data_IF_773357811796
#
_entry.id   IF_773357811796
#
_cell.length_a   1.000
_cell.length_b   1.000
_cell.length_c   1.000
_cell.angle_alpha   90.00
_cell.angle_beta   90.00
_cell.angle_gamma   90.00
#
_symmetry.space_group_name_H-M   'P 1'
#
loop_
_entity.id
_entity.type
_entity.pdbx_description
1 polymer ?
#
# COMPACT_ATOMS: atom_id res chain seq x y z
N UNK A 1 15.44 -10.12 -3.18
CA UNK A 1 15.32 -11.42 -2.47
C UNK A 1 13.99 -12.05 -2.66
N UNK A 2 12.46 -11.66 -3.30
CA UNK A 2 10.90 -11.62 -3.17
C UNK A 2 10.79 -12.48 -4.16
N UNK A 3 11.08 -12.91 -5.11
CA UNK A 3 10.61 -13.58 -6.60
C UNK A 3 9.65 -14.83 -6.05
N UNK A 4 9.40 -15.22 -4.64
CA UNK A 4 8.53 -16.25 -3.95
C UNK A 4 7.36 -15.78 -3.96
N UNK A 5 7.41 -14.77 -3.75
CA UNK A 5 5.69 -14.01 -3.22
C UNK A 5 5.79 -12.84 -3.71
N UNK A 6 6.38 -11.75 -4.85
CA UNK A 6 5.72 -10.73 -5.28
C UNK A 6 6.63 -11.23 -7.14
N UNK A 7 5.06 -10.65 -7.72
CA UNK A 7 5.01 -10.77 -8.96
C UNK A 7 5.23 -9.25 -9.72
N UNK A 8 5.60 -8.72 -10.65
CA UNK A 8 5.68 -7.33 -10.85
C UNK A 8 5.40 -7.28 -12.82
N UNK A 9 4.44 -8.13 -13.04
CA UNK A 9 3.32 -8.21 -13.98
C UNK A 9 2.71 -9.48 -14.74
N UNK A 10 1.49 -9.22 -14.90
CA UNK A 10 0.83 -10.32 -15.57
C UNK A 10 1.40 -11.48 -16.19
N UNK A 11 2.74 -11.17 -16.67
CA UNK A 11 3.43 -12.61 -17.56
C UNK A 11 4.07 -13.17 -16.32
N UNK A 12 4.70 -12.49 -15.05
CA UNK A 12 5.18 -13.45 -13.92
C UNK A 12 4.36 -14.21 -13.52
N UNK A 13 3.15 -13.83 -13.43
CA UNK A 13 2.11 -14.85 -12.52
C UNK A 13 1.43 -15.64 -12.97
N UNK A 14 1.62 -15.93 -14.60
CA UNK A 14 1.14 -16.56 -15.72
C UNK A 14 2.53 -17.83 -15.57
N UNK A 15 3.63 -17.96 -15.46
CA UNK A 15 4.80 -18.55 -15.22
C UNK A 15 5.01 -18.90 -14.72
N UNK A 16 4.14 -18.41 -12.99
CA UNK A 16 4.13 -19.13 -11.64
C UNK A 16 3.47 -19.64 -11.37
N UNK A 17 2.34 -19.51 -12.00
CA UNK A 17 1.03 -20.57 -12.31
C UNK A 17 0.27 -21.15 -10.68
N UNK A 18 -0.42 -20.19 -10.31
CA UNK A 18 -0.69 -20.03 -8.76
C UNK A 18 -2.13 -20.04 -8.97
N UNK A 19 -2.93 -19.49 -7.62
CA UNK A 19 -4.28 -19.56 -7.49
C UNK A 19 -4.47 -17.91 -7.49
N UNK A 20 -5.74 -17.25 -8.24
CA UNK A 20 -5.82 -16.16 -8.53
C UNK A 20 -6.23 -15.58 -7.42
N UNK A 21 -7.07 -16.23 -6.10
CA UNK A 21 -7.61 -16.23 -4.92
C UNK A 21 -6.22 -15.88 -3.84
N UNK A 22 -5.13 -16.19 -3.71
CA UNK A 22 -3.96 -15.79 -2.99
C UNK A 22 -3.44 -14.15 -3.21
N UNK A 23 -3.52 -14.02 -4.52
CA UNK A 23 -3.04 -12.74 -5.82
C UNK A 23 -3.90 -11.44 -5.44
N UNK A 24 -2.91 -10.81 -4.20
CA UNK A 24 -3.12 -9.38 -4.16
C UNK A 24 -2.76 -8.21 -4.91
N UNK A 25 -3.26 -7.14 -5.43
CA UNK A 25 -2.85 -6.01 -6.12
C UNK A 25 -1.70 -5.41 -5.21
N UNK A 26 -0.86 -4.66 -5.28
CA UNK A 26 0.51 -4.27 -4.62
C UNK A 26 0.63 -3.20 -5.42
N UNK A 27 0.86 -2.27 -4.67
CA UNK A 27 1.91 -0.93 -5.29
C UNK A 27 3.42 0.02 -4.52
N UNK A 28 3.90 0.28 -5.07
CA UNK A 28 5.16 0.97 -4.43
C UNK A 28 5.10 2.51 -4.94
N UNK A 29 5.76 3.15 -3.73
CA UNK A 29 5.92 4.51 -4.59
C UNK A 29 5.86 5.47 -5.59
N UNK A 30 6.73 4.27 -6.54
CA UNK A 30 6.75 5.09 -7.77
C UNK A 30 5.80 4.87 -8.64
N UNK A 31 4.78 3.51 -8.40
CA UNK A 31 3.35 3.34 -8.96
C UNK A 31 2.44 4.16 -9.06
N UNK A 32 2.40 5.44 -7.86
CA UNK A 32 1.11 5.46 -7.62
C UNK A 32 1.65 7.52 -7.99
N UNK A 33 1.16 8.17 -8.34
CA UNK A 33 0.79 9.54 -8.63
C UNK A 33 0.36 10.73 -8.03
N UNK A 34 0.15 12.10 -8.06
CA UNK A 34 -0.74 12.68 -7.05
C UNK A 34 -2.17 12.63 -8.20
N UNK A 35 -3.19 11.97 -7.34
CA UNK A 35 -4.26 11.80 -7.82
C UNK A 35 -4.93 10.62 -8.91
N UNK A 36 -3.63 9.75 -8.62
CA UNK A 36 -4.14 8.39 -9.50
C UNK A 36 -3.19 7.30 -8.77
N UNK A 37 -3.38 6.06 -9.63
CA UNK A 37 -2.67 5.05 -8.99
C UNK A 37 -1.98 5.27 -10.77
N UNK A 38 -0.44 4.72 -10.81
CA UNK A 38 -0.19 4.50 -12.13
C UNK A 38 0.16 2.89 -12.98
N UNK A 39 0.21 2.35 -12.21
CA UNK A 39 0.45 0.60 -12.07
C UNK A 39 0.11 -0.20 -10.82
N UNK A 40 -1.21 -0.87 -11.27
CA UNK A 40 -1.32 -1.88 -10.04
C UNK A 40 -1.69 -3.05 -10.58
N UNK A 41 -0.18 -3.19 -11.57
CA UNK A 41 -0.37 -4.60 -12.40
C UNK A 41 0.92 -5.43 -11.23
N UNK A 42 1.32 -4.98 -10.60
CA UNK A 42 1.97 -6.07 -9.53
C UNK A 42 1.28 -6.87 -8.49
N UNK A 43 1.40 -7.81 -8.38
CA UNK A 43 0.64 -8.67 -7.44
C UNK A 43 1.69 -9.56 -6.01
N UNK A 44 1.36 -9.38 -4.67
CA UNK A 44 1.70 -10.31 -4.10
C UNK A 44 1.67 -11.52 -3.75
N UNK A 45 1.53 -12.93 -3.64
CA UNK A 45 1.30 -14.27 -2.86
C UNK A 45 0.59 -13.43 -1.66
N UNK A 46 -0.06 -13.55 -1.11
CA UNK A 46 -0.60 -13.49 0.43
C UNK A 46 -1.11 -14.64 0.76
N UNK A 47 -0.31 -15.43 1.57
CA UNK A 47 -0.17 -16.39 2.47
C UNK A 47 0.24 -16.51 3.71
N UNK A 48 -0.43 -17.06 5.06
CA UNK A 48 -0.06 -16.53 6.23
C UNK A 48 -0.16 -17.98 6.81
N UNK A 49 0.19 -17.96 8.24
CA UNK A 49 0.06 -19.50 9.09
C UNK A 49 -1.55 -19.89 9.35
N UNK A 50 -2.71 -19.18 8.98
CA UNK A 50 -3.90 -19.23 9.20
C UNK A 50 -4.21 -19.89 7.85
N UNK A 51 -3.40 -20.13 6.95
CA UNK A 51 -3.81 -20.49 5.71
C UNK A 51 -3.19 -21.90 5.07
N UNK A 52 -4.24 -23.00 5.26
CA UNK A 52 -3.87 -24.66 4.82
C UNK A 52 -3.57 -24.70 3.73
N UNK A 53 -2.08 -24.48 3.08
CA UNK A 53 -1.64 -24.60 1.39
C UNK A 53 -1.73 -26.14 1.03
N UNK A 54 -2.28 -27.10 1.38
CA UNK A 54 -3.05 -27.95 0.70
C UNK A 54 -4.35 -27.90 0.14
N UNK A 55 -4.90 -27.10 0.41
CA UNK A 55 -6.13 -26.36 -0.52
C UNK A 55 -6.12 -25.50 -1.92
N UNK A 56 -4.42 -25.70 -2.20
CA UNK A 56 -3.81 -24.50 -3.08
C UNK A 56 -2.61 -25.21 -3.32
N UNK A 57 -3.05 -26.14 -4.39
CA UNK A 57 -1.55 -26.80 -5.44
C UNK A 57 -0.60 -26.24 -6.00
N UNK A 58 -1.62 -25.68 -6.96
CA UNK A 58 -0.74 -24.58 -7.43
C UNK A 58 0.36 -23.88 -6.97
N UNK A 59 0.11 -23.30 -6.07
CA UNK A 59 0.81 -22.33 -5.20
C UNK A 59 1.86 -23.22 -4.38
N UNK A 60 1.18 -24.68 -3.86
CA UNK A 60 2.07 -25.34 -3.25
C UNK A 60 3.17 -25.33 -3.97
N UNK A 61 2.91 -26.56 -5.20
CA UNK A 61 3.76 -26.38 -6.08
C UNK A 61 4.92 -25.57 -6.40
N UNK A 62 4.14 -23.73 -6.98
CA UNK A 62 5.04 -23.14 -6.68
C UNK A 62 6.38 -22.57 -5.75
N UNK A 63 5.53 -22.90 -4.57
CA UNK A 63 6.87 -22.29 -3.16
C UNK A 63 8.05 -23.52 -2.81
N UNK A 64 7.65 -24.81 -3.21
CA UNK A 64 8.34 -26.00 -3.31
C UNK A 64 9.48 -25.34 -3.56
N UNK A 65 9.84 -24.80 -4.81
CA UNK A 65 10.96 -24.40 -5.32
C UNK A 65 12.03 -23.70 -4.38
N UNK A 66 11.40 -23.03 -3.48
CA UNK A 66 11.97 -22.05 -2.74
C UNK A 66 11.94 -22.62 -1.07
N UNK A 67 11.41 -23.80 -0.86
CA UNK A 67 11.46 -24.29 0.22
C UNK A 67 12.37 -24.48 1.16
N UNK A 68 13.22 -24.58 0.47
CA UNK A 68 15.27 -25.08 1.06
C UNK A 68 15.59 -23.95 1.99
N UNK A 69 15.27 -22.69 0.99
CA UNK A 69 15.53 -21.27 1.96
C UNK A 69 14.60 -20.79 2.57
N UNK A 70 13.25 -21.44 2.37
CA UNK A 70 12.21 -20.75 3.48
C UNK A 70 12.00 -21.29 4.79
N UNK A 71 12.53 -21.97 4.65
CA UNK A 71 12.51 -23.68 5.49
C UNK A 71 14.01 -22.68 6.82
N UNK A 72 14.58 -22.13 6.12
CA UNK A 72 16.02 -21.70 7.17
C UNK A 72 15.49 -20.33 7.81
N UNK A 73 14.34 -20.01 7.88
CA UNK A 73 13.86 -18.53 7.92
C UNK A 73 13.92 -18.72 9.92
N UNK A 74 14.10 -17.67 10.69
CA UNK A 74 14.45 -18.06 11.96
C UNK A 74 12.88 -18.58 12.59
N UNK A 75 11.71 -17.75 12.26
CA UNK A 75 10.31 -18.31 12.36
C UNK A 75 10.09 -19.54 12.29
N UNK A 76 10.37 -19.63 11.03
CA UNK A 76 9.70 -21.34 10.28
C UNK A 76 10.99 -22.42 11.44
N UNK A 77 11.92 -22.26 11.76
CA UNK A 77 12.62 -22.99 12.53
C UNK A 77 12.35 -23.13 13.79
N UNK A 78 12.03 -22.09 14.04
CA UNK A 78 11.01 -22.00 15.53
C UNK A 78 9.53 -22.49 16.25
N UNK A 79 9.00 -22.93 14.79
CA UNK A 79 8.02 -23.37 14.40
C UNK A 79 6.98 -22.24 14.55
N UNK A 80 6.98 -21.22 14.91
CA UNK A 80 6.48 -19.98 15.14
C UNK A 80 5.14 -19.72 13.97
N UNK A 81 5.59 -19.79 12.28
CA UNK A 81 5.00 -19.70 11.66
C UNK A 81 5.16 -21.07 10.22
N UNK A 82 4.35 -21.51 9.44
CA UNK A 82 4.30 -22.80 8.49
C UNK A 82 5.49 -21.80 7.52
N UNK A 83 6.54 -22.91 6.78
CA UNK A 83 7.81 -22.55 5.80
C UNK A 83 7.47 -21.61 4.83
N UNK A 84 5.34 -22.15 4.17
CA UNK A 84 5.66 -21.41 2.86
C UNK A 84 4.85 -19.97 3.53
N UNK A 85 4.57 -19.55 4.14
CA UNK A 85 3.97 -18.49 4.53
C UNK A 85 4.78 -17.05 4.52
N UNK A 86 4.10 -16.03 4.25
CA UNK A 86 4.80 -14.58 4.82
C UNK A 86 5.72 -14.75 6.36
N UNK A 87 6.27 -14.35 5.84
CA UNK A 87 7.27 -13.72 7.32
C UNK A 87 6.67 -13.09 8.52
N UNK A 88 5.99 -12.12 8.08
CA UNK A 88 5.35 -11.27 9.18
C UNK A 88 4.43 -10.53 8.01
N UNK A 89 3.29 -11.74 7.59
CA UNK A 89 2.09 -10.84 7.48
C UNK A 89 1.40 -9.47 8.36
N UNK A 90 0.80 -8.88 7.99
CA UNK A 90 0.12 -7.99 8.74
C UNK A 90 -1.36 -8.31 8.85
N UNK A 91 -2.40 -7.62 9.76
CA UNK A 91 -3.41 -8.14 9.89
C UNK A 91 -4.54 -7.60 8.46
N UNK A 92 -5.05 -8.60 7.76
CA UNK A 92 -5.79 -8.63 6.31
C UNK A 92 -6.76 -7.18 6.76
N UNK A 93 -7.42 -7.48 7.87
CA UNK A 93 -8.31 -6.36 8.75
C UNK A 93 -7.99 -4.63 7.95
N UNK A 94 -6.50 -4.77 8.58
CA UNK A 94 -6.19 -3.20 8.50
C UNK A 94 -5.74 -3.13 7.18
N UNK A 95 -5.45 -3.75 6.29
CA UNK A 95 -4.83 -3.58 4.91
C UNK A 95 -6.31 -3.74 4.18
N UNK A 96 -7.36 -4.40 4.10
CA UNK A 96 -8.45 -4.46 3.53
C UNK A 96 -9.56 -2.93 3.85
N UNK A 97 -9.22 -2.45 4.53
CA UNK A 97 -9.91 -1.49 4.49
C UNK A 97 -10.57 -0.32 3.90
N UNK A 98 -11.35 0.16 3.33
CA UNK A 98 -11.39 1.06 2.21
C UNK A 98 -12.89 2.15 2.30
N UNK A 99 -12.85 3.54 2.18
CA UNK A 99 -11.81 3.67 1.36
C UNK A 99 -10.30 4.12 2.07
N UNK A 100 -9.09 4.01 1.53
CA UNK A 100 -7.78 4.20 2.25
C UNK A 100 -7.34 5.13 1.30
N UNK A 101 -6.43 6.17 2.02
CA UNK A 101 -5.59 7.18 1.08
C UNK A 101 -4.02 6.35 1.25
N UNK A 102 -3.26 6.65 -0.31
CA UNK A 102 -2.08 6.46 -0.06
C UNK A 102 -1.41 7.35 -0.81
N UNK A 103 -0.05 7.23 0.66
CA UNK A 103 0.67 8.49 0.55
C UNK A 103 2.60 8.24 0.00
N UNK A 104 2.68 8.73 -0.70
CA UNK A 104 4.18 8.39 -0.90
C UNK A 104 5.15 8.62 0.36
N UNK A 105 5.47 7.51 0.89
CA UNK A 105 6.62 8.37 2.27
C UNK A 105 7.79 8.04 1.74
N UNK A 106 8.97 7.71 0.68
CA UNK A 106 9.85 8.12 0.26
C UNK A 106 10.07 8.97 -1.11
N UNK A 107 10.75 10.35 -1.00
CA UNK A 107 10.00 11.48 -1.80
C UNK A 107 11.37 12.63 -1.56
N UNK A 108 12.36 12.40 -2.73
CA UNK A 108 13.28 13.77 -2.87
C UNK A 108 13.09 15.33 -2.62
N UNK A 109 13.82 15.43 -1.67
CA UNK A 109 13.74 17.18 -1.40
C UNK A 109 13.45 18.05 -2.26
N UNK A 110 14.37 17.40 -3.41
CA UNK A 110 14.54 18.42 -4.70
C UNK A 110 13.20 18.24 -5.18
N UNK A 111 12.53 17.81 -5.19
CA UNK A 111 10.82 17.44 -6.48
C UNK A 111 10.61 18.92 -5.79
N UNK A 112 9.54 19.47 -6.62
CA UNK A 112 9.01 20.39 -6.44
C UNK A 112 7.25 20.00 -5.88
N UNK A 113 7.19 18.60 -5.75
CA UNK A 113 6.23 18.03 -5.40
C UNK A 113 6.21 17.21 -4.25
N UNK A 114 6.38 17.36 -3.12
CA UNK A 114 6.44 16.64 -1.94
C UNK A 114 5.50 15.36 -1.42
N UNK A 115 4.49 16.15 -1.46
CA UNK A 115 3.02 15.43 -0.81
C UNK A 115 2.81 15.02 -2.12
N UNK A 116 2.49 13.67 -2.50
CA UNK A 116 2.34 12.66 -3.58
C UNK A 116 0.83 11.50 -2.74
N UNK A 117 0.11 12.15 -3.16
CA UNK A 117 -1.26 11.09 -2.17
C UNK A 117 -2.11 10.48 -3.15
N UNK A 118 -2.97 9.56 -3.70
CA UNK A 118 -3.63 8.96 -4.32
C UNK A 118 -5.09 8.03 -2.70
N UNK A 119 -6.04 7.94 -3.54
CA UNK A 119 -7.16 6.71 -3.08
C UNK A 119 -6.61 5.84 -3.21
N UNK A 120 -7.20 4.35 -2.49
CA UNK A 120 -7.44 3.16 -2.59
C UNK A 120 -8.77 2.87 -2.25
N UNK A 121 -9.94 2.88 -3.51
CA UNK A 121 -11.01 1.95 -2.66
C UNK A 121 -11.43 0.26 -3.58
N UNK A 122 -10.71 0.18 -3.74
CA UNK A 122 -10.50 -1.70 -4.36
C UNK A 122 -9.61 -2.78 -3.44
N UNK A 123 -8.82 -2.09 -2.44
CA UNK A 123 -8.36 -3.09 -1.88
C UNK A 123 -6.82 -3.08 -2.26
N UNK A 124 -6.58 -2.42 -2.71
CA UNK A 124 -4.83 -2.31 -2.75
C UNK A 124 -3.74 -2.54 -1.86
N UNK A 125 -2.86 -3.12 -1.73
CA UNK A 125 -1.73 -3.05 -0.43
C UNK A 125 -0.64 -1.93 -1.10
N UNK A 126 0.27 -1.77 0.08
CA UNK A 126 1.43 -0.93 0.29
C UNK A 126 2.64 -1.48 0.58
N UNK A 127 3.30 -1.42 -0.68
CA UNK A 127 4.95 -1.96 0.17
C UNK A 127 5.63 -0.59 1.01
N UNK A 128 6.76 -0.89 1.01
CA UNK A 128 7.38 -0.26 2.63
C UNK A 128 7.56 0.97 2.20
N UNK A 129 7.53 1.72 0.70
CA UNK A 129 7.40 2.97 0.43
C UNK A 129 6.04 3.95 0.13
N UNK A 130 4.97 2.68 0.78
CA UNK A 130 3.57 3.96 0.97
C UNK A 130 2.88 3.74 2.46
N UNK A 131 2.46 5.06 2.25
CA UNK A 131 1.36 4.93 4.13
C UNK A 131 0.47 4.92 3.58
N UNK A 132 -0.32 4.10 4.64
CA UNK A 132 -1.71 3.87 4.60
C UNK A 132 -2.20 5.36 5.11
N UNK A 133 -3.22 5.63 4.90
CA UNK A 133 -3.84 6.68 6.13
C UNK A 133 -5.39 6.07 6.22
N UNK A 134 -5.84 5.77 7.00
CA UNK A 134 -7.57 5.22 7.04
C UNK A 134 -8.11 6.07 8.08
N UNK A 135 -9.81 6.36 7.57
CA UNK A 135 -10.11 7.19 8.52
C UNK A 135 -10.47 6.01 9.77
N UNK A 136 -10.86 6.66 10.87
CA UNK A 136 -10.73 5.98 12.27
C UNK A 136 -12.59 6.50 12.28
N UNK A 137 -13.23 7.72 11.79
CA UNK A 137 -14.87 7.92 11.91
C UNK A 137 -14.98 8.32 10.53
N UNK A 138 -16.41 8.75 10.18
CA UNK A 138 -16.82 9.05 9.28
C UNK A 138 -17.27 10.88 9.38
N UNK A 139 -16.85 11.47 10.07
CA UNK A 139 -16.52 12.68 10.32
C UNK A 139 -16.17 13.17 9.16
N UNK A 140 -15.33 13.38 8.76
CA UNK A 140 -14.68 13.67 7.51
C UNK A 140 -14.34 12.70 6.58
N UNK A 141 -14.82 12.93 4.94
CA UNK A 141 -14.54 12.26 4.34
C UNK A 141 -13.27 11.98 3.87
N UNK A 142 -12.30 11.02 4.11
CA UNK A 142 -11.51 10.25 2.89
C UNK A 142 -11.20 11.41 1.77
N UNK A 143 -12.06 11.64 0.59
CA UNK A 143 -11.96 12.52 -0.59
C UNK A 143 -11.52 13.72 -0.01
N UNK A 144 -12.45 14.22 1.04
CA UNK A 144 -12.04 16.01 1.52
C UNK A 144 -10.67 15.86 2.08
N UNK A 145 -10.33 14.97 3.06
CA UNK A 145 -9.01 15.04 3.66
C UNK A 145 -7.72 14.67 2.44
N UNK A 146 -7.96 14.18 1.26
CA UNK A 146 -6.90 13.94 0.09
C UNK A 146 -6.74 14.96 -0.40
N UNK A 147 -7.89 16.37 -0.83
CA UNK A 147 -7.78 17.57 -1.14
C UNK A 147 -7.16 18.01 -0.43
N UNK A 148 -7.01 17.89 0.74
CA UNK A 148 -5.95 18.82 1.22
C UNK A 148 -4.73 18.23 1.64
N UNK A 149 -4.59 16.74 1.55
CA UNK A 149 -3.36 16.39 1.34
C UNK A 149 -2.75 16.69 0.06
N UNK A 150 -3.05 16.87 -1.08
CA UNK A 150 -2.96 17.20 -2.37
C UNK A 150 -2.43 18.74 -2.87
N UNK A 151 -3.37 19.56 -1.96
CA UNK A 151 -3.09 21.32 -1.77
C UNK A 151 -1.81 21.15 -2.06
N UNK A 152 -1.93 23.08 -2.76
CA UNK A 152 -0.58 23.83 -2.89
C UNK A 152 0.20 24.13 -1.67
N UNK A 153 -0.89 24.46 -0.59
CA UNK A 153 -0.28 25.21 0.93
C UNK A 153 0.18 23.80 1.47
N UNK A 154 -0.39 22.76 1.47
CA UNK A 154 0.16 21.72 2.46
C UNK A 154 1.41 21.05 1.40
N UNK A 155 1.62 20.85 0.29
CA UNK A 155 2.69 20.90 -0.54
C UNK A 155 3.70 21.74 0.25
N UNK A 156 3.67 22.76 0.29
CA UNK A 156 4.15 24.37 0.24
C UNK A 156 4.91 24.16 2.02
N UNK A 157 4.06 23.81 2.48
CA UNK A 157 4.54 23.45 4.37
C UNK A 157 5.49 22.07 4.47
N UNK A 158 4.96 21.30 3.93
CA UNK A 158 5.73 19.95 3.76
C UNK A 158 7.16 20.45 3.18
N UNK A 159 7.41 21.01 2.24
CA UNK A 159 8.67 20.86 1.42
C UNK A 159 9.75 22.05 2.04
N UNK A 160 9.18 23.16 3.21
CA UNK A 160 9.74 24.50 4.23
C UNK A 160 9.97 23.73 5.50
N UNK A 161 8.84 22.83 5.82
CA UNK A 161 9.58 22.55 7.53
C UNK A 161 9.90 20.83 7.43
N UNK A 162 9.53 19.86 6.48
CA UNK A 162 10.04 18.61 6.99
C UNK A 162 11.20 18.19 5.55
N UNK A 163 12.33 18.31 6.41
CA UNK A 163 13.71 18.44 5.00
C UNK A 163 14.36 16.86 5.23
N UNK A 164 13.40 15.95 5.45
CA UNK A 164 13.63 14.57 5.30
C UNK A 164 13.43 14.23 4.39
N UNK A 165 14.24 12.79 3.86
CA UNK A 165 14.00 12.38 2.70
C UNK A 165 12.61 11.15 2.25
N UNK A 166 12.40 10.78 3.60
CA UNK A 166 11.01 10.26 4.37
C UNK A 166 10.17 10.94 4.64
N UNK A 167 8.92 11.34 4.02
CA UNK A 167 7.54 11.60 4.86
C UNK A 167 7.28 10.70 5.59
N UNK A 168 6.84 11.18 6.60
CA UNK A 168 6.56 9.92 7.93
C UNK A 168 5.11 10.16 8.34
N UNK A 169 4.84 9.57 8.77
CA UNK A 169 3.06 9.36 9.16
C UNK A 169 2.88 10.47 10.72
N UNK A 170 4.15 10.60 10.94
CA UNK A 170 4.31 11.34 12.26
C UNK A 170 4.04 12.77 11.97
N UNK A 171 4.69 13.04 11.04
CA UNK A 171 4.94 14.63 10.32
C UNK A 171 3.32 15.06 10.26
N UNK A 172 2.52 14.12 9.75
CA UNK A 172 0.99 14.87 9.40
C UNK A 172 0.81 14.95 11.35
N UNK A 173 0.88 14.40 11.98
CA UNK A 173 -0.06 13.95 13.36
C UNK A 173 0.98 15.71 14.21
N UNK A 174 1.92 16.00 13.44
CA UNK A 174 2.49 17.63 14.11
C UNK A 174 1.69 18.81 13.86
N UNK A 175 0.83 18.82 12.31
CA UNK A 175 0.16 19.79 12.04
C UNK A 175 -1.45 19.58 12.65
N UNK A 176 -1.61 20.85 12.17
CA UNK A 176 -3.14 21.07 12.10
C UNK A 176 -3.90 21.65 11.12
N UNK A 177 -5.04 20.53 10.31
CA UNK A 177 -5.73 20.56 9.29
C UNK A 177 -6.85 21.29 9.12
N UNK A 178 -7.49 22.37 8.34
CA UNK A 178 -7.92 23.07 8.33
C UNK A 178 -9.34 21.93 8.22
N UNK A 179 -10.75 22.65 8.81
CA UNK A 179 -11.98 21.72 8.61
C UNK A 179 -12.39 23.14 8.35
N UNK A 180 -12.95 23.04 6.68
CA UNK A 180 -13.81 24.35 6.40
C UNK A 180 -14.96 24.08 6.25
N UNK A 181 -15.81 25.00 6.03
CA UNK A 181 -17.15 24.93 5.92
C UNK A 181 -17.73 24.70 4.52
N UNK A 182 -16.52 24.45 3.59
CA UNK A 182 -17.21 23.98 2.09
C UNK A 182 -16.53 23.00 2.10
N UNK A 183 -16.42 21.97 3.38
CA UNK A 183 -16.24 20.16 3.00
C UNK A 183 -16.67 19.43 2.38
N UNK A 184 -17.87 19.42 1.76
CA UNK A 184 -18.64 18.93 0.46
C UNK A 184 -18.20 19.68 -0.97
N UNK A 185 -17.87 20.69 -1.28
CA UNK A 185 -16.81 21.22 -2.28
C UNK A 185 -15.71 20.38 -2.27
N UNK A 186 -14.90 20.45 -1.76
CA UNK A 186 -13.26 20.34 -1.38
C UNK A 186 -13.84 18.21 -1.75
N UNK A 187 -14.38 17.73 -1.17
CA UNK A 187 -14.82 16.53 -1.35
C UNK A 187 -14.97 15.93 -2.94
N UNK A 188 -16.17 16.85 -3.72
CA UNK A 188 -16.43 16.89 -5.30
C UNK A 188 -15.57 17.37 -5.90
N UNK A 189 -14.72 18.33 -5.43
CA UNK A 189 -13.39 18.63 -6.36
C UNK A 189 -12.83 17.20 -6.70
N UNK A 190 -12.14 16.67 -5.62
CA UNK A 190 -11.24 15.50 -5.32
C UNK A 190 -11.77 14.46 -5.93
N UNK A 191 -13.10 14.21 -5.84
CA UNK A 191 -13.63 13.11 -6.42
C UNK A 191 -13.39 13.47 -8.15
N UNK A 192 -13.62 14.27 -8.88
CA UNK A 192 -13.39 15.10 -9.76
C UNK A 192 -11.68 14.86 -10.32
N UNK A 193 -10.88 15.00 -9.61
CA UNK A 193 -9.62 15.40 -9.91
C UNK A 193 -9.17 13.44 -9.82
N UNK A 194 -10.05 12.61 -8.95
CA UNK A 194 -9.27 10.98 -9.28
C UNK A 194 -9.82 11.02 -10.89
N UNK A 195 -10.96 11.41 -11.39
CA UNK A 195 -11.48 10.76 -12.65
C UNK A 195 -10.56 11.33 -13.90
N UNK A 196 -9.44 12.20 -13.71
CA UNK A 196 -8.41 12.92 -14.64
C UNK A 196 -7.05 12.37 -14.77
#
# INVERSE_FOLDING_TARGET
NNKSYIFENKEDIKNANIEESLLVPIVLGRDIGKWKIKDDSKRILYIDGDTDIDNYPLTKKWLEQFKEKLEKRRECIRGVIPWYSLQWPREKAELDKNPKILLQRTRNESLKTRLVATIDDSGIYGMESIIFLTPTSENISTYYFLAILNSKLLNYLFATKFLNLAVKGDYLKQIRFPISNQTEVLNDLSIKMLQT
#
